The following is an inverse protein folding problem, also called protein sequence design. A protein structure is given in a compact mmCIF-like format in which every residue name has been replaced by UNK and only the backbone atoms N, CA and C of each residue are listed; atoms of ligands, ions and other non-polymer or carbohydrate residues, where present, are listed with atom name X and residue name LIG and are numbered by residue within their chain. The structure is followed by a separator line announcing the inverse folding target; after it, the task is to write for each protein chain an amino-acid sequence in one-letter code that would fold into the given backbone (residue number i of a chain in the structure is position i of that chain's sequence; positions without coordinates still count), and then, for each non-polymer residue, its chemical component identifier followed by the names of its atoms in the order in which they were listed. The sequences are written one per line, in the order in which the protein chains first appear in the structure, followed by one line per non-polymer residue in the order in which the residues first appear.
data_IF_349462748634
#
_entry.id   IF_349462748634
#
_cell.length_a   1.000
_cell.length_b   1.000
_cell.length_c   1.000
_cell.angle_alpha   90.00
_cell.angle_beta   90.00
_cell.angle_gamma   90.00
#
_symmetry.space_group_name_H-M   'P 1'
#
loop_
_entity.id
_entity.type
_entity.pdbx_description
1 polymer ?
#
# COMPACT_ATOMS: atom_id res chain seq x y z
N UNK A 1 -2.95 14.96 11.22
CA UNK A 1 -3.29 13.49 11.07
C UNK A 1 -4.84 13.05 10.96
N UNK A 2 -5.58 13.35 12.35
CA UNK A 2 -7.11 13.23 12.33
C UNK A 2 -7.51 14.11 11.45
N UNK A 3 -7.94 15.27 11.00
CA UNK A 3 -8.08 15.73 9.84
C UNK A 3 -8.04 15.10 8.35
N UNK A 4 -6.67 14.56 8.12
CA UNK A 4 -6.87 13.54 6.74
C UNK A 4 -7.66 12.27 6.95
N UNK A 5 -7.08 11.60 8.18
CA UNK A 5 -8.36 10.52 8.27
C UNK A 5 -10.13 10.96 8.18
N UNK A 6 -10.64 12.30 8.84
CA UNK A 6 -11.59 12.35 8.36
C UNK A 6 -12.18 12.44 7.04
N UNK A 7 -11.30 13.58 5.84
CA UNK A 7 -11.23 14.01 4.79
C UNK A 7 -11.57 12.28 4.07
N UNK A 8 -10.34 11.32 4.37
CA UNK A 8 -10.28 10.54 3.84
C UNK A 8 -11.90 9.36 3.99
N UNK A 9 -12.06 9.26 4.96
CA UNK A 9 -13.31 8.54 5.44
C UNK A 9 -14.22 9.01 4.37
N UNK A 10 -14.78 10.33 4.58
CA UNK A 10 -16.08 11.18 3.99
C UNK A 10 -15.97 10.96 2.53
N UNK A 11 -14.80 11.37 1.87
CA UNK A 11 -14.40 10.71 0.11
C UNK A 11 -14.53 9.43 0.24
N UNK A 12 -13.99 8.51 0.80
CA UNK A 12 -14.37 6.87 0.55
C UNK A 12 -15.62 6.54 0.51
N UNK A 13 -16.50 7.21 1.59
CA UNK A 13 -18.20 6.96 2.07
C UNK A 13 -18.75 7.46 0.97
N UNK A 14 -18.37 8.23 -0.11
CA UNK A 14 -19.18 9.07 -1.20
C UNK A 14 -18.48 8.08 -2.54
N UNK A 15 -17.08 7.22 -2.49
CA UNK A 15 -16.58 6.21 -3.69
C UNK A 15 -17.88 5.51 -4.77
N UNK A 16 -17.75 5.05 -5.49
CA UNK A 16 -18.59 4.43 -5.98
C UNK A 16 -18.17 2.91 -6.59
N UNK A 17 -16.96 3.18 -6.53
CA UNK A 17 -16.30 1.42 -7.07
C UNK A 17 -15.14 1.09 -6.23
N UNK A 18 -14.54 -0.19 -6.23
CA UNK A 18 -13.25 -0.27 -5.45
C UNK A 18 -12.02 0.77 -6.46
N UNK A 19 -11.56 0.96 -7.49
CA UNK A 19 -10.90 1.66 -7.75
C UNK A 19 -10.70 2.80 -7.36
N UNK A 20 -11.68 3.43 -7.34
CA UNK A 20 -12.39 4.69 -6.89
C UNK A 20 -11.72 5.35 -4.83
N UNK A 21 -12.23 3.79 -4.53
CA UNK A 21 -11.95 3.94 -2.98
C UNK A 21 -10.53 4.03 -3.33
N UNK A 22 -9.73 2.84 -3.51
CA UNK A 22 -7.92 2.78 -3.74
C UNK A 22 -7.53 3.82 -4.16
N UNK A 23 -7.80 4.71 -4.91
CA UNK A 23 -7.16 5.72 -6.12
C UNK A 23 -7.32 7.29 -4.67
N UNK A 24 -8.56 7.34 -4.17
CA UNK A 24 -8.56 8.40 -2.71
C UNK A 24 -7.69 7.82 -1.99
N UNK A 25 -7.17 6.46 -1.38
CA UNK A 25 -6.30 6.41 -0.25
C UNK A 25 -5.19 6.61 -0.81
N UNK A 26 -4.55 6.42 -1.71
CA UNK A 26 -3.13 6.69 -2.20
C UNK A 26 -2.66 7.83 -2.33
N UNK A 27 -4.31 8.13 -2.84
CA UNK A 27 -3.43 10.18 -3.03
C UNK A 27 -3.56 10.59 -1.88
N UNK A 28 -4.63 10.82 -0.71
CA UNK A 28 -4.46 11.39 0.40
C UNK A 28 -3.44 11.07 1.05
N UNK A 29 -2.88 9.30 1.30
CA UNK A 29 -2.03 9.06 2.18
C UNK A 29 -0.78 9.85 1.72
N UNK A 30 -0.63 9.78 0.50
CA UNK A 30 0.73 10.15 -0.11
C UNK A 30 0.92 11.95 0.40
N UNK A 31 -0.30 12.56 0.04
CA UNK A 31 -0.16 13.74 0.53
C UNK A 31 0.36 13.72 1.92
N UNK A 32 -0.63 13.34 3.23
CA UNK A 32 -0.54 13.68 4.10
C UNK A 32 1.05 13.34 4.50
N UNK A 33 1.41 12.15 3.95
CA UNK A 33 2.72 11.55 4.63
C UNK A 33 4.27 12.25 3.63
N UNK A 34 3.95 12.83 2.93
CA UNK A 34 4.61 14.10 2.21
C UNK A 34 5.69 12.82 1.43
N UNK A 35 5.39 11.58 1.00
CA UNK A 35 6.02 10.26 0.05
C UNK A 35 6.09 10.51 -0.96
N UNK A 36 7.22 10.22 -1.53
CA UNK A 36 7.55 9.87 -3.05
C UNK A 36 6.45 9.15 -3.76
N UNK A 37 6.17 7.65 -3.10
CA UNK A 37 5.04 7.25 -3.74
C UNK A 37 4.39 6.39 -2.58
N UNK A 38 3.31 6.28 -2.95
CA UNK A 38 1.42 5.08 -1.93
C UNK A 38 1.10 4.84 -3.24
N UNK A 39 1.23 3.22 -3.22
CA UNK A 39 0.41 2.18 -3.71
C UNK A 39 -0.32 1.05 -2.70
N UNK A 40 -1.32 0.51 -3.49
CA UNK A 40 -2.02 -0.92 -2.64
C UNK A 40 -2.04 -1.78 -3.66
N UNK A 41 -1.69 -2.99 -3.29
CA UNK A 41 -1.67 -3.64 -3.86
C UNK A 41 -2.72 -5.05 -2.81
N UNK A 42 -3.84 -5.48 -4.08
CA UNK A 42 -4.35 -6.53 -3.21
C UNK A 42 -4.53 -7.89 -4.05
N UNK A 43 -4.94 -8.69 -2.84
CA UNK A 43 -4.76 -10.39 -3.28
C UNK A 43 -5.76 -10.48 -4.23
N UNK A 44 -5.71 -11.25 -5.57
CA UNK A 44 -6.03 -11.76 -6.37
C UNK A 44 -6.34 -13.62 -6.17
N UNK A 45 -7.39 -13.64 -5.71
CA UNK A 45 -7.86 -15.48 -5.74
C UNK A 45 -7.46 -16.31 -6.90
N UNK A 46 -7.30 -16.16 -7.82
CA UNK A 46 -7.52 -16.09 -8.95
C UNK A 46 -6.21 -16.82 -9.47
N UNK A 47 -4.63 -16.44 -9.20
CA UNK A 47 -3.20 -16.74 -8.82
C UNK A 47 -2.74 -16.67 -7.68
N UNK A 48 -3.59 -16.59 -6.84
CA UNK A 48 -2.65 -16.00 -5.59
C UNK A 48 -1.57 -15.60 -5.08
N UNK A 49 -1.91 -14.23 -5.86
CA UNK A 49 -0.74 -13.03 -6.51
C UNK A 49 -1.13 -11.97 -5.24
N UNK A 50 -0.67 -11.24 -5.05
CA UNK A 50 -0.96 -9.51 -4.75
C UNK A 50 -0.09 -9.14 -5.49
N UNK A 51 -1.63 -8.19 -6.65
CA UNK A 51 -1.51 -7.08 -7.48
C UNK A 51 -1.44 -5.50 -7.45
N UNK A 52 -0.84 -5.09 -7.77
CA UNK A 52 -0.60 -3.07 -7.78
C UNK A 52 -1.68 -2.82 -8.24
N UNK A 53 -2.84 -2.44 -7.47
CA UNK A 53 -3.90 -2.14 -7.84
C UNK A 53 -4.30 -0.68 -8.14
N UNK A 54 -3.46 0.33 -7.59
CA UNK A 54 -3.43 1.30 -7.33
C UNK A 54 -2.27 2.02 -6.82
N UNK A 55 -1.99 3.34 -7.65
CA UNK A 55 -0.57 4.36 -7.41
C UNK A 55 -0.48 5.62 -7.11
N UNK A 56 0.27 6.03 -6.78
CA UNK A 56 0.19 7.40 -6.57
C UNK A 56 1.88 7.81 -6.77
N UNK A 57 2.05 8.02 -7.77
CA UNK A 57 4.27 8.11 -7.92
C UNK A 57 4.94 7.10 -8.86
N UNK A 58 4.00 6.08 -8.94
CA UNK A 58 5.10 4.74 -9.70
C UNK A 58 3.88 5.11 -11.08
N UNK A 59 4.81 4.24 -12.02
CA UNK A 59 4.09 4.57 -13.29
C UNK A 59 2.97 3.90 -13.33
N UNK A 60 1.59 4.62 -14.13
CA UNK A 60 0.18 4.34 -14.14
C UNK A 60 0.09 3.15 -14.89
N UNK A 61 0.92 2.81 -15.81
CA UNK A 61 0.96 1.26 -16.97
C UNK A 61 1.01 0.39 -15.80
N UNK A 62 1.92 0.27 -14.69
CA UNK A 62 2.12 -0.73 -13.99
C UNK A 62 1.08 -1.40 -13.20
N UNK A 63 0.06 -0.80 -13.10
CA UNK A 63 -1.48 -1.20 -12.67
C UNK A 63 -1.83 -2.38 -13.27
N UNK A 64 -2.39 -3.45 -12.71
CA UNK A 64 -2.17 -4.50 -12.96
C UNK A 64 -1.41 -5.77 -13.55
N UNK A 65 0.14 -5.47 -13.84
CA UNK A 65 0.90 -5.96 -14.58
C UNK A 65 1.81 -6.51 -13.28
N UNK A 66 1.95 -5.37 -12.21
CA UNK A 66 2.99 -5.91 -10.97
C UNK A 66 2.65 -7.18 -9.91
N UNK A 67 2.83 -8.32 -10.01
CA UNK A 67 1.66 -9.12 -9.51
C UNK A 67 2.81 -10.08 -8.54
N UNK A 68 2.83 -10.29 -7.39
CA UNK A 68 3.58 -10.94 -6.21
C UNK A 68 3.24 -11.67 -5.23
N UNK A 69 3.61 -13.12 -5.21
CA UNK A 69 2.85 -13.85 -4.21
C UNK A 69 3.95 -13.84 -3.38
N UNK A 70 3.17 -14.41 -1.65
CA UNK A 70 3.47 -14.08 -0.36
C UNK A 70 4.89 -14.08 -0.20
N UNK A 71 5.80 -15.16 -1.09
CA UNK A 71 6.86 -15.33 -0.63
C UNK A 71 8.02 -14.50 -1.69
N UNK A 72 7.57 -12.97 -2.61
CA UNK A 72 8.34 -12.90 -3.14
C UNK A 72 8.32 -11.00 -3.21
N UNK A 73 9.32 -10.79 -3.04
CA UNK A 73 9.52 -9.13 -2.35
C UNK A 73 9.12 -8.46 -1.28
N UNK A 74 9.27 -7.02 -0.89
CA UNK A 74 8.82 -6.82 0.23
C UNK A 74 7.46 -6.77 0.83
N UNK A 75 6.95 -6.56 -0.47
CA UNK A 75 5.12 -6.37 -0.87
C UNK A 75 4.62 -8.42 0.16
N UNK A 76 5.62 -9.03 -0.60
CA UNK A 76 4.60 -10.64 -0.21
C UNK A 76 5.19 -10.69 1.55
N UNK A 77 6.40 -10.52 1.60
CA UNK A 77 6.83 -10.50 2.87
C UNK A 77 6.21 -9.78 4.11
N UNK A 78 5.81 -8.59 3.68
CA UNK A 78 4.43 -8.08 4.85
C UNK A 78 3.09 -8.96 4.83
N UNK A 79 2.83 -9.04 4.00
CA UNK A 79 1.29 -9.94 3.45
C UNK A 79 1.84 -11.44 4.29
N UNK A 80 3.00 -11.88 4.63
CA UNK A 80 3.24 -13.13 4.99
C UNK A 80 3.43 -13.05 6.27
N UNK A 81 3.69 -12.31 6.92
CA UNK A 81 4.54 -11.94 8.48
C UNK A 81 2.71 -11.14 9.01
N UNK A 82 2.04 -10.55 8.27
CA UNK A 82 0.64 -9.64 8.71
C UNK A 82 1.31 -8.68 9.58
N UNK A 83 1.79 -7.89 9.33
CA UNK A 83 2.80 -6.91 10.28
C UNK A 83 3.48 -5.74 9.23
N UNK A 84 3.45 -4.37 10.02
CA UNK A 84 4.19 -3.25 9.28
C UNK A 84 5.50 -3.75 9.15
N UNK A 85 6.02 -3.10 8.12
CA UNK A 85 7.82 -3.33 7.75
C UNK A 85 8.53 -2.06 7.27
N UNK A 86 9.16 -1.59 8.07
CA UNK A 86 9.82 0.30 7.77
C UNK A 86 10.83 -0.16 7.85
N UNK A 87 11.22 -0.03 6.44
CA UNK A 87 12.83 -0.31 6.16
C UNK A 87 13.75 1.06 6.08
N UNK A 88 15.11 1.78 5.91
CA UNK A 88 15.65 3.25 5.57
C UNK A 88 16.21 2.76 4.49
N UNK A 89 16.32 1.35 4.24
CA UNK A 89 17.23 0.55 3.14
C UNK A 89 16.91 -0.28 2.46
N UNK A 90 15.42 -0.11 1.74
CA UNK A 90 14.74 -1.28 1.38
C UNK A 90 15.39 -2.48 -0.02
N UNK A 91 16.41 -1.65 -0.48
CA UNK A 91 17.08 -2.15 -1.61
C UNK A 91 18.54 -3.15 -0.66
N UNK A 92 18.66 -2.91 0.29
CA UNK A 92 19.60 -3.88 1.45
C UNK A 92 19.22 -4.99 1.84
N UNK A 93 17.53 -5.21 1.67
CA UNK A 93 16.77 -6.15 2.25
C UNK A 93 16.50 -7.25 1.27
N UNK A 94 17.14 -8.57 2.12
CA UNK A 94 17.29 -10.03 0.95
C UNK A 94 16.36 -10.25 0.19
N UNK A 95 14.90 -9.89 1.07
CA UNK A 95 13.37 -9.90 0.13
C UNK A 95 13.16 -9.02 -1.20
N UNK A 96 14.18 -8.10 -1.24
CA UNK A 96 13.97 -6.56 -2.06
C UNK A 96 13.79 -7.48 -3.37
N UNK A 97 12.60 -7.07 -4.40
CA UNK A 97 12.88 -7.52 -5.77
C UNK A 97 11.83 -5.99 -6.49
N UNK A 98 13.18 -5.96 -7.42
CA UNK A 98 12.86 -4.41 -8.45
C UNK A 98 12.31 -5.20 -10.00
N UNK A 99 11.55 -4.02 -10.10
CA UNK A 99 11.05 -4.30 -10.95
C UNK A 99 10.40 -2.93 -11.81
N UNK A 100 11.18 -2.69 -12.86
CA UNK A 100 11.05 -1.87 -13.43
C UNK A 100 9.79 -1.01 -14.83
N UNK A 101 9.00 -2.01 -14.59
CA UNK A 101 7.53 -1.75 -14.88
C UNK A 101 6.69 -0.57 -13.53
N UNK A 102 7.21 -0.64 -12.83
CA UNK A 102 7.10 0.62 -11.84
C UNK A 102 7.80 1.62 -11.75
N UNK A 103 9.27 1.92 -12.21
CA UNK A 103 9.96 2.96 -12.10
C UNK A 103 10.19 2.87 -10.41
N UNK A 104 10.33 2.16 -9.68
CA UNK A 104 10.70 2.70 -8.28
C UNK A 104 12.12 2.39 -7.87
N UNK A 105 13.13 2.15 -8.88
CA UNK A 105 14.47 2.31 -8.79
C UNK A 105 15.25 3.25 -7.90
N UNK A 106 15.01 4.72 -7.69
CA UNK A 106 15.00 5.62 -6.84
C UNK A 106 14.33 5.33 -5.15
N UNK A 107 13.90 4.81 -5.30
CA UNK A 107 12.96 4.82 -3.85
C UNK A 107 14.28 3.65 -2.73
N UNK A 108 14.43 4.25 -1.82
CA UNK A 108 15.21 3.50 -0.77
C UNK A 108 14.62 3.31 0.43
N UNK A 109 13.68 4.37 0.83
CA UNK A 109 13.03 3.81 1.89
C UNK A 109 11.64 3.22 1.73
N UNK A 110 11.33 2.15 2.70
CA UNK A 110 9.93 1.44 2.62
C UNK A 110 9.26 1.43 3.64
N UNK A 111 7.79 1.33 3.82
CA UNK A 111 6.60 1.47 4.47
C UNK A 111 5.70 0.71 3.97
N UNK A 112 5.80 -0.71 4.78
CA UNK A 112 4.32 -1.53 3.78
C UNK A 112 3.89 -1.86 5.17
N UNK A 113 2.31 -1.48 4.70
CA UNK A 113 1.13 -2.27 6.31
C UNK A 113 0.35 -2.86 5.40
N UNK A 114 0.27 -4.57 6.39
CA UNK A 114 -0.94 -5.47 5.70
C UNK A 114 -2.10 -4.59 6.02
N UNK A 115 -3.03 -5.00 4.65
CA UNK A 115 -4.88 -4.59 5.02
C UNK A 115 -5.37 -5.59 5.43
N UNK A 116 -5.79 -5.56 6.49
CA UNK A 116 -6.38 -6.74 7.16
C UNK A 116 -7.70 -7.01 7.63
N UNK A 117 -8.70 -7.74 7.27
CA UNK A 117 -10.36 -7.66 7.65
C UNK A 117 -10.54 -9.10 7.53
N UNK A 118 -11.49 -8.91 9.00
CA UNK A 118 -11.63 -10.11 9.15
C UNK A 118 -10.86 -11.63 9.11
N UNK A 119 -9.89 -11.47 9.62
CA UNK A 119 -8.44 -12.07 9.92
C UNK A 119 -8.00 -12.27 8.52
N UNK A 120 -8.10 -11.79 7.33
CA UNK A 120 -7.76 -11.93 6.37
C UNK A 120 -7.24 -10.77 5.56
N UNK A 121 -5.87 -11.14 5.12
CA UNK A 121 -5.12 -10.04 4.32
C UNK A 121 -5.61 -10.27 2.85
N UNK A 122 -5.99 -8.44 3.12
CA UNK A 122 -7.05 -8.25 1.49
C UNK A 122 -5.99 -7.92 1.13
N UNK A 123 -4.25 -6.73 1.20
CA UNK A 123 -3.29 -6.54 0.65
C UNK A 123 -2.74 -5.61 1.54
N UNK A 124 -1.61 -5.20 0.66
CA UNK A 124 -0.65 -4.11 1.65
C UNK A 124 -1.00 -2.78 1.10
N UNK A 125 -0.57 -1.94 2.03
CA UNK A 125 -0.54 -0.30 1.43
C UNK A 125 1.02 -0.45 1.29
N UNK A 126 1.72 0.31 0.37
CA UNK A 126 3.11 0.72 0.59
C UNK A 126 3.50 2.26 0.17
N UNK A 127 4.40 2.78 1.46
CA UNK A 127 4.97 3.76 1.55
C UNK A 127 6.52 4.26 0.93
N UNK A 128 6.88 4.84 -0.54
CA UNK A 128 8.21 4.66 -0.71
C UNK A 128 8.87 6.28 -0.99
N UNK A 129 10.21 6.42 -0.63
CA UNK A 129 10.61 7.77 -0.86
C UNK A 129 12.12 7.86 -0.95
N UNK A 130 12.67 8.67 -1.34
CA UNK A 130 14.08 8.93 -2.32
C UNK A 130 15.17 8.50 -1.10
N UNK A 131 14.87 9.21 0.09
CA UNK A 131 15.68 9.35 1.18
C UNK A 131 15.95 8.05 2.02
N UNK A 132 17.33 7.47 2.73
CA UNK A 132 17.43 6.39 3.08
C UNK A 132 17.16 7.27 4.89
N UNK A 133 15.75 6.85 4.89
CA UNK A 133 15.33 7.47 6.30
C UNK A 133 13.78 6.70 6.81
N UNK A 134 14.31 6.09 7.51
CA UNK A 134 12.87 4.96 8.48
C UNK A 134 11.81 5.95 8.28
N UNK A 135 10.84 5.84 8.15
CA UNK A 135 9.62 6.49 8.41
C UNK A 135 9.36 6.28 9.96
N UNK A 136 8.40 7.39 10.25
CA UNK A 136 8.60 7.83 11.94
C UNK A 136 7.31 7.26 12.23
N UNK A 137 7.71 7.26 13.54
CA UNK A 137 6.68 6.31 14.35
C UNK A 137 5.00 7.15 14.22
N UNK A 138 4.49 8.04 14.05
CA UNK A 138 3.56 8.52 13.98
C UNK A 138 3.24 8.44 12.60
N UNK A 139 4.13 8.26 11.26
CA UNK A 139 3.91 8.53 9.92
C UNK A 139 2.91 6.91 10.18
N UNK A 140 3.83 5.65 11.00
CA UNK A 140 3.80 4.03 10.29
C UNK A 140 2.27 3.83 11.09
N UNK A 141 2.05 4.60 12.37
CA UNK A 141 0.69 4.43 12.94
C UNK A 141 -0.41 5.03 12.32
N UNK A 142 0.12 6.01 11.38
CA UNK A 142 -1.47 6.49 11.01
C UNK A 142 -1.04 5.79 9.87
N UNK A 143 -0.46 5.34 8.97
CA UNK A 143 -0.87 4.44 7.91
C UNK A 143 -1.53 3.02 8.13
N UNK A 144 -1.02 2.28 9.48
CA UNK A 144 -1.88 1.13 10.04
C UNK A 144 -3.25 1.52 10.74
N UNK A 145 -3.67 2.78 10.49
CA UNK A 145 -5.00 3.11 11.11
C UNK A 145 -5.66 3.14 9.49
N UNK A 146 -5.22 3.77 8.87
CA UNK A 146 -5.88 4.22 7.64
C UNK A 146 -6.11 2.78 7.17
N UNK A 147 -5.45 1.84 7.21
CA UNK A 147 -5.46 0.26 6.92
C UNK A 147 -6.32 -0.56 7.77
N UNK A 148 -6.18 -0.15 8.93
CA UNK A 148 -7.70 -0.99 10.02
C UNK A 148 -9.10 -0.48 9.81
N UNK A 149 -9.08 1.09 9.50
CA UNK A 149 -10.34 1.81 9.83
C UNK A 149 -11.13 1.62 8.22
N UNK A 150 -10.32 1.28 7.42
CA UNK A 150 -10.05 1.32 5.77
C UNK A 150 -10.91 -0.30 5.10
N UNK A 151 -10.28 -0.92 5.95
CA UNK A 151 -10.22 -2.93 5.43
C UNK A 151 -11.54 -2.99 5.06
N UNK A 152 -12.52 -2.35 5.92
CA UNK A 152 -14.53 -2.99 5.47
C UNK A 152 -14.89 -2.24 4.30
N UNK A 153 -14.31 -1.27 4.13
CA UNK A 153 -14.86 -0.51 2.73
C UNK A 153 -14.21 -0.99 1.57
N UNK A 154 -13.43 -1.43 1.72
CA UNK A 154 -11.99 -1.89 0.61
C UNK A 154 -13.30 -2.99 -0.18
N UNK A 155 -12.85 -3.97 1.13
CA UNK A 155 -13.85 -5.06 1.08
C UNK A 155 -14.57 -5.22 1.07
N UNK A 156 -15.98 -4.36 1.05
CA UNK A 156 -17.25 -4.23 0.50
C UNK A 156 -17.34 -3.80 -0.71
N UNK A 157 -16.23 -3.06 -1.13
CA UNK A 157 -16.36 -2.57 -2.55
C UNK A 157 -16.20 -3.39 -3.31
N UNK A 158 -14.81 -4.14 -3.04
CA UNK A 158 -13.97 -5.87 -3.88
C UNK A 158 -15.29 -6.66 -4.19
N UNK A 159 -16.32 -6.61 -3.16
CA UNK A 159 -17.67 -7.69 -3.24
C UNK A 159 -18.23 -7.40 -4.30
N UNK A 160 -18.74 -6.19 -4.94
CA UNK A 160 -19.39 -5.83 -5.89
C UNK A 160 -19.01 -5.72 -6.60
#
# INVERSE_FOLDING_TARGET
MLTSLRTIFQEVNSARSLPEVLTIIVKEVRSEMNAGVCSVYLFDESDARYVLMATEGLREESIGKVRLSSKEGLVGLVAHKEEPLNLPDADQHPSFAYFEETGESPFHSFLGVPIIHHRRVLGVLVLQQENRRRFAAEEEAFAVTVCAQLSGAIAHAGAT
#
